data_IF_893241838203
#
_entry.id   IF_893241838203
#
_cell.length_a   1.000
_cell.length_b   1.000
_cell.length_c   1.000
_cell.angle_alpha   90.00
_cell.angle_beta   90.00
_cell.angle_gamma   90.00
#
_symmetry.space_group_name_H-M   'P 1'
#
loop_
_entity.id
_entity.type
_entity.pdbx_description
1 polymer ?
#
# COMPACT_ATOMS: atom_id res chain seq x y z
N UNK A 1 17.85 -11.62 -1.55
CA UNK A 1 17.02 -10.28 -2.29
C UNK A 1 15.94 -9.40 -1.53
N UNK A 2 15.59 -8.22 -2.20
CA UNK A 2 14.47 -7.69 -1.85
C UNK A 2 13.38 -7.42 -2.85
N UNK A 3 12.05 -7.27 -2.63
CA UNK A 3 10.80 -6.59 -3.16
C UNK A 3 10.31 -5.56 -2.15
N UNK A 4 9.85 -4.68 -3.22
CA UNK A 4 9.16 -3.33 -3.36
C UNK A 4 7.69 -3.66 -3.86
N UNK A 5 6.83 -3.09 -3.02
CA UNK A 5 5.61 -2.65 -3.14
C UNK A 5 5.24 -1.45 -3.02
N UNK A 6 4.74 -0.76 -4.30
CA UNK A 6 4.07 0.33 -4.07
C UNK A 6 2.80 0.39 -4.59
N UNK A 7 1.77 1.70 -4.03
CA UNK A 7 0.60 1.43 -4.59
C UNK A 7 0.30 3.24 -4.33
N UNK A 8 0.12 3.28 -5.30
CA UNK A 8 -0.57 5.00 -5.66
C UNK A 8 -2.04 5.54 -5.82
N UNK A 9 -2.32 6.23 -5.41
CA UNK A 9 -4.23 6.39 -5.54
C UNK A 9 -3.76 7.75 -5.96
N UNK A 10 -4.84 7.64 -7.84
CA UNK A 10 -4.49 8.34 -8.56
C UNK A 10 -5.96 8.83 -9.19
N UNK A 11 -5.95 10.41 -9.32
CA UNK A 11 -7.43 10.91 -9.92
C UNK A 11 -7.82 10.38 -11.30
N UNK A 12 -8.97 10.90 -11.98
CA UNK A 12 -8.92 10.62 -13.64
C UNK A 12 -8.00 11.13 -14.39
N UNK A 13 -7.65 11.72 -14.14
CA UNK A 13 -6.28 12.32 -14.94
C UNK A 13 -5.07 12.02 -14.77
N UNK A 14 -5.10 11.21 -13.86
CA UNK A 14 -3.67 10.84 -13.36
C UNK A 14 -2.65 11.44 -12.45
N UNK A 15 -3.16 12.42 -12.01
CA UNK A 15 -2.89 13.05 -10.90
C UNK A 15 -3.25 12.66 -9.63
N UNK A 16 -1.58 12.11 -8.98
CA UNK A 16 -1.80 11.39 -7.69
C UNK A 16 -3.02 12.73 -6.61
N UNK A 17 -3.53 11.80 -6.20
CA UNK A 17 -4.86 12.02 -4.72
C UNK A 17 -4.05 11.68 -3.75
N UNK A 18 -3.48 10.85 -3.69
CA UNK A 18 -2.38 10.86 -1.86
C UNK A 18 -0.88 10.09 -2.47
N UNK A 19 -0.10 11.07 -1.59
CA UNK A 19 1.54 10.26 -2.30
C UNK A 19 1.44 8.69 -1.74
N UNK A 20 2.01 7.84 -2.68
CA UNK A 20 2.47 6.62 -2.59
C UNK A 20 2.68 6.12 -1.05
N UNK A 21 2.39 4.90 -1.47
CA UNK A 21 2.51 4.37 0.00
C UNK A 21 3.88 3.15 -0.54
N UNK A 22 4.78 2.82 0.07
CA UNK A 22 5.69 2.02 -0.54
C UNK A 22 6.42 0.89 1.02
N UNK A 23 6.10 -0.21 0.66
CA UNK A 23 6.41 -1.40 1.62
C UNK A 23 7.78 -2.46 0.82
N UNK A 24 9.10 -2.32 1.47
CA UNK A 24 9.92 -3.69 1.39
C UNK A 24 9.60 -4.22 2.16
N UNK A 25 10.45 -5.53 1.37
CA UNK A 25 10.45 -6.77 1.88
C UNK A 25 12.04 -7.28 1.47
N UNK A 26 12.39 -8.78 2.44
CA UNK A 26 13.65 -9.14 2.00
C UNK A 26 12.32 -10.75 1.61
N UNK A 27 13.56 -11.14 0.54
CA UNK A 27 12.82 -12.34 -0.69
C UNK A 27 13.89 -13.19 -0.28
N UNK A 28 13.66 -14.52 -0.48
CA UNK A 28 14.51 -15.72 -0.82
C UNK A 28 15.93 -15.58 -1.96
N UNK A 29 16.77 -15.81 -1.82
CA UNK A 29 17.37 -15.56 -3.04
C UNK A 29 16.76 -17.04 -4.18
N UNK A 30 17.67 -17.37 -5.19
CA UNK A 30 17.05 -18.99 -5.92
C UNK A 30 17.98 -19.66 -5.30
N UNK A 31 19.54 -19.26 -4.85
CA UNK A 31 20.21 -20.39 -4.19
C UNK A 31 19.48 -20.48 -2.63
N UNK A 32 18.23 -20.10 -2.13
CA UNK A 32 18.08 -20.80 -1.25
C UNK A 32 16.96 -21.81 -1.72
N UNK A 33 16.76 -21.92 -2.62
CA UNK A 33 16.23 -23.38 -3.34
C UNK A 33 16.94 -24.12 -3.54
N UNK A 34 17.68 -24.97 -2.55
CA UNK A 34 18.47 -26.10 -2.74
C UNK A 34 18.16 -27.48 -3.01
N UNK A 35 16.78 -27.40 -3.14
CA UNK A 35 16.19 -28.89 -3.31
C UNK A 35 14.59 -28.97 -2.90
N UNK A 36 13.59 -30.19 -3.39
CA UNK A 36 12.70 -30.02 -3.17
C UNK A 36 12.12 -30.18 -2.23
N UNK A 37 12.97 -30.79 -0.83
CA UNK A 37 12.61 -31.11 0.28
C UNK A 37 12.72 -30.00 0.96
N UNK A 38 13.63 -29.01 1.13
CA UNK A 38 13.74 -27.56 1.62
C UNK A 38 12.50 -26.37 0.89
N UNK A 39 11.96 -26.56 -0.39
CA UNK A 39 11.36 -25.84 -1.41
C UNK A 39 9.84 -25.09 -0.77
N UNK A 40 9.00 -26.04 0.26
CA UNK A 40 8.01 -25.89 0.63
C UNK A 40 8.47 -24.80 2.00
N UNK A 41 9.39 -25.14 2.71
CA UNK A 41 9.84 -24.05 3.40
C UNK A 41 9.91 -23.11 3.19
N UNK A 42 10.84 -22.73 2.47
CA UNK A 42 11.45 -21.33 2.32
C UNK A 42 10.90 -20.62 1.08
N UNK A 43 9.30 -21.35 0.35
CA UNK A 43 7.97 -20.87 -0.65
C UNK A 43 7.29 -20.53 0.63
N UNK A 44 6.76 -21.20 1.67
CA UNK A 44 5.79 -20.98 3.15
C UNK A 44 6.49 -19.39 3.19
N UNK A 45 7.67 -19.11 3.96
CA UNK A 45 7.50 -18.48 4.34
C UNK A 45 7.91 -16.98 3.45
N UNK A 46 8.32 -17.04 2.26
CA UNK A 46 8.05 -16.38 0.74
C UNK A 46 6.97 -15.66 0.72
N UNK A 47 5.44 -16.65 0.63
CA UNK A 47 4.41 -16.51 0.81
C UNK A 47 3.52 -15.50 1.80
N UNK A 48 4.05 -15.91 3.14
CA UNK A 48 4.06 -15.23 4.26
C UNK A 48 4.19 -13.45 4.15
N UNK A 49 5.65 -13.42 4.11
CA UNK A 49 6.36 -12.09 4.07
C UNK A 49 5.53 -11.42 2.98
N UNK A 50 5.18 -11.66 1.65
CA UNK A 50 4.78 -11.37 0.83
C UNK A 50 3.42 -11.20 0.68
N UNK A 51 2.49 -11.77 1.67
CA UNK A 51 0.45 -11.50 2.29
C UNK A 51 0.90 -10.49 3.11
N UNK A 52 1.85 -10.09 3.81
CA UNK A 52 1.79 -9.41 5.14
C UNK A 52 1.92 -8.10 4.57
N UNK A 53 3.34 -7.79 3.50
CA UNK A 53 3.87 -6.49 3.14
C UNK A 53 2.36 -6.00 2.18
N UNK A 54 1.84 -6.90 1.72
CA UNK A 54 0.62 -6.41 0.21
C UNK A 54 -0.17 -5.98 1.34
N UNK A 55 -0.85 -7.22 2.56
CA UNK A 55 -1.97 -6.40 3.34
C UNK A 55 -1.52 -4.90 4.31
N UNK A 56 -0.47 -4.73 4.69
CA UNK A 56 -0.21 -3.33 5.21
C UNK A 56 -0.28 -2.20 4.22
N UNK A 57 0.56 -2.62 3.26
CA UNK A 57 0.96 -1.39 1.86
C UNK A 57 -1.10 -0.98 1.76
N UNK A 58 -1.96 -2.18 1.40
CA UNK A 58 -3.10 -1.63 1.31
C UNK A 58 -3.60 -1.12 2.01
N UNK A 59 -3.62 -1.32 3.68
CA UNK A 59 -4.01 -0.64 4.59
C UNK A 59 -3.62 0.45 4.65
N UNK A 60 -2.58 0.68 4.62
CA UNK A 60 -1.94 2.15 5.01
C UNK A 60 -2.49 2.92 3.57
N UNK A 61 -2.26 2.58 2.38
CA UNK A 61 -3.02 3.33 1.11
C UNK A 61 -4.37 3.66 1.58
N UNK A 62 -4.98 2.86 2.25
CA UNK A 62 -6.63 2.81 2.07
C UNK A 62 -7.01 3.47 3.24
N UNK A 63 -6.04 4.13 4.23
CA UNK A 63 -5.88 5.20 5.62
C UNK A 63 -5.73 6.66 4.80
N UNK A 64 -4.93 6.49 3.87
CA UNK A 64 -4.82 7.64 3.86
C UNK A 64 -5.52 8.21 2.67
N UNK A 65 -6.59 7.59 1.68
CA UNK A 65 -7.34 7.71 1.03
C UNK A 65 -8.63 8.35 1.91
N UNK A 66 -8.75 7.66 2.63
CA UNK A 66 -10.56 8.01 3.65
C UNK A 66 -9.68 8.92 4.55
N UNK A 67 -8.40 9.61 4.96
CA UNK A 67 -8.54 10.79 5.58
C UNK A 67 -8.30 11.59 4.76
N UNK A 68 -7.71 11.36 3.22
CA UNK A 68 -7.79 12.84 2.01
C UNK A 68 -9.42 13.22 1.49
N UNK A 69 -10.31 12.15 1.54
CA UNK A 69 -11.75 12.44 1.62
C UNK A 69 -12.60 12.71 2.82
N UNK A 70 -12.06 12.06 3.74
CA UNK A 70 -12.74 13.29 5.12
C UNK A 70 -12.34 14.31 5.16
N UNK A 71 -10.75 15.17 4.52
CA UNK A 71 -10.80 16.33 4.36
C UNK A 71 -11.36 17.37 3.76
N UNK A 72 -11.33 16.87 2.19
CA UNK A 72 -12.17 17.62 1.24
C UNK A 72 -13.19 17.64 1.85
N UNK A 73 -14.18 16.24 2.38
CA UNK A 73 -15.94 16.60 2.70
C UNK A 73 -15.62 18.32 3.86
N UNK A 74 -14.79 17.94 4.93
CA UNK A 74 -14.67 19.16 5.92
C UNK A 74 -14.38 20.95 5.56
N UNK A 75 -13.66 20.40 4.44
CA UNK A 75 -13.24 21.80 3.80
C UNK A 75 -14.70 22.58 2.96
N UNK A 76 -15.40 21.55 2.29
CA UNK A 76 -16.85 22.08 1.91
C UNK A 76 -17.58 22.80 2.81
N UNK A 77 -17.92 22.09 3.69
CA UNK A 77 -18.78 22.61 4.95
C UNK A 77 -18.96 23.85 5.58
N UNK A 78 -16.99 24.40 5.23
CA UNK A 78 -16.90 25.47 5.98
C UNK A 78 -16.68 26.83 4.96
N UNK A 79 -16.81 26.34 3.42
CA UNK A 79 -17.03 27.09 2.10
C UNK A 79 -18.20 27.02 2.29
N UNK A 80 -18.85 26.68 2.59
CA UNK A 80 -20.68 26.56 2.44
C UNK A 80 -21.87 27.41 3.38
N UNK A 81 -20.78 27.66 4.29
CA UNK A 81 -21.11 28.44 5.97
C UNK A 81 -20.51 29.80 5.62
N UNK A 82 -19.77 30.10 4.93
CA UNK A 82 -19.15 31.14 4.62
C UNK A 82 -19.64 31.89 3.47
N UNK A 83 -20.44 31.50 2.65
CA UNK A 83 -21.21 32.22 1.49
C UNK A 83 -22.46 32.19 2.02
N UNK A 84 -22.97 31.65 2.89
CA UNK A 84 -24.73 32.03 3.47
C UNK A 84 -24.60 32.94 4.66
N UNK A 85 -23.43 33.51 5.01
CA UNK A 85 -23.29 34.61 6.04
C UNK A 85 -23.34 36.62 5.24
#
# INVERSE_FOLDING_TARGET
MKMRISVSIENEDESAFTESTTREFSIPGVEAFTGPEVFDQVFEQYEREALEARNDVMKEATEKYVSEVGKKKRSRRQSDKQENC
#
